data_IF_484033561205
#
_entry.id   IF_484033561205
#
_cell.length_a   1.000
_cell.length_b   1.000
_cell.length_c   1.000
_cell.angle_alpha   90.00
_cell.angle_beta   90.00
_cell.angle_gamma   90.00
#
_symmetry.space_group_name_H-M   'P 1'
#
loop_
_entity.id
_entity.type
_entity.pdbx_description
1 polymer ?
#
# COMPACT_ATOMS: atom_id res chain seq x y z
N UNK A 1 3.67 -21.06 1.46
CA UNK A 1 3.07 -19.81 0.23
C UNK A 1 3.88 -18.90 0.86
N UNK A 2 5.12 -18.29 0.15
CA UNK A 2 5.48 -16.52 0.97
C UNK A 2 4.48 -15.81 -0.15
N UNK A 3 3.20 -14.76 -0.08
CA UNK A 3 3.12 -13.61 -0.56
C UNK A 3 3.69 -13.12 0.22
N UNK A 4 4.93 -12.21 -1.03
CA UNK A 4 5.48 -10.97 -0.65
C UNK A 4 4.31 -9.97 -0.62
N UNK A 5 3.89 -9.64 0.25
CA UNK A 5 3.34 -8.14 0.45
C UNK A 5 4.22 -7.29 0.43
N UNK A 6 4.62 -6.25 -0.19
CA UNK A 6 5.53 -5.31 0.31
C UNK A 6 4.54 -4.42 0.93
N UNK A 7 4.71 -4.73 3.02
CA UNK A 7 3.29 -4.39 3.19
C UNK A 7 3.88 -2.90 3.52
N UNK A 8 3.30 -1.57 3.10
CA UNK A 8 3.61 -0.55 3.59
C UNK A 8 2.20 0.14 4.35
N UNK A 9 1.72 -0.54 5.19
CA UNK A 9 0.23 -0.28 5.96
C UNK A 9 0.69 0.67 6.88
N UNK A 10 1.86 0.46 7.46
CA UNK A 10 2.50 1.33 8.36
C UNK A 10 2.75 2.93 8.60
N UNK A 11 2.83 3.26 7.19
CA UNK A 11 3.12 4.22 6.68
C UNK A 11 1.91 5.25 6.38
N UNK A 12 0.94 4.57 6.34
CA UNK A 12 -0.43 5.63 6.31
C UNK A 12 -1.33 6.54 7.33
N UNK A 13 -1.32 5.24 8.30
CA UNK A 13 -1.45 5.55 9.81
C UNK A 13 -0.96 7.18 10.17
N UNK A 14 0.50 6.75 10.01
CA UNK A 14 1.09 8.14 10.72
C UNK A 14 0.91 9.43 9.80
N UNK A 15 0.98 8.79 8.17
CA UNK A 15 0.35 10.09 7.36
C UNK A 15 -0.63 10.58 7.81
N UNK A 16 -1.91 9.84 8.04
CA UNK A 16 -3.03 11.01 8.43
C UNK A 16 -2.73 11.23 9.80
N UNK A 17 -2.39 10.56 10.90
CA UNK A 17 -2.54 11.40 12.32
C UNK A 17 -1.54 12.44 12.27
N UNK A 18 -0.24 12.16 11.82
CA UNK A 18 0.93 13.66 11.79
C UNK A 18 1.32 14.05 10.87
N UNK A 19 0.74 13.86 9.60
CA UNK A 19 0.89 14.46 8.39
C UNK A 19 2.54 14.36 8.19
N UNK A 20 3.32 13.20 8.80
CA UNK A 20 4.73 13.24 8.49
C UNK A 20 4.87 11.91 7.96
N UNK A 21 5.84 11.55 7.03
CA UNK A 21 6.32 10.45 6.31
C UNK A 21 7.72 10.03 6.68
N UNK A 22 7.22 9.14 7.91
CA UNK A 22 8.38 8.62 8.48
C UNK A 22 9.30 7.59 7.90
N UNK A 23 8.91 7.37 6.32
CA UNK A 23 9.71 6.20 5.32
C UNK A 23 10.41 7.23 4.48
N UNK A 24 12.07 7.24 4.55
CA UNK A 24 12.82 7.99 3.45
C UNK A 24 12.51 7.90 1.93
N UNK A 25 11.97 6.73 2.13
CA UNK A 25 11.05 6.40 0.15
C UNK A 25 10.27 7.40 -0.41
N UNK A 26 10.43 7.72 -1.60
CA UNK A 26 9.83 8.38 -2.75
C UNK A 26 8.83 7.87 -3.38
N UNK A 27 8.88 6.39 -3.09
CA UNK A 27 7.98 5.39 -3.74
C UNK A 27 7.28 4.49 -3.33
N UNK A 28 6.18 4.12 -3.80
CA UNK A 28 5.14 2.88 -3.07
C UNK A 28 5.08 2.07 -3.81
N UNK A 29 4.60 1.42 -3.16
CA UNK A 29 4.29 0.11 -3.87
C UNK A 29 2.56 -0.16 -2.82
N UNK A 30 1.70 -0.01 -3.57
CA UNK A 30 0.44 -0.30 -2.64
C UNK A 30 -0.72 -1.61 -3.30
N UNK A 31 -1.40 -2.16 -2.76
CA UNK A 31 -2.07 -3.09 -3.00
C UNK A 31 -3.20 -2.82 -2.25
N UNK A 32 -4.05 -3.46 -2.64
CA UNK A 32 -5.98 -3.39 -1.04
C UNK A 32 -5.45 -4.54 -0.70
N UNK A 33 -5.85 -4.35 0.70
CA UNK A 33 -5.44 -5.70 1.43
C UNK A 33 -6.91 -6.59 1.60
N UNK A 34 -7.93 -6.39 0.74
CA UNK A 34 -8.92 -7.63 0.07
C UNK A 34 -8.15 -8.35 -0.70
N UNK A 35 -7.65 -7.87 -2.15
CA UNK A 35 -6.41 -8.44 -2.80
C UNK A 35 -5.43 -9.26 -2.26
N UNK A 36 -4.77 -8.72 -1.00
CA UNK A 36 -3.79 -9.83 -0.71
C UNK A 36 -4.56 -11.34 -0.13
N UNK A 37 -5.59 -10.70 0.67
CA UNK A 37 -6.30 -12.39 0.92
C UNK A 37 -7.13 -12.65 0.39
N UNK A 38 -7.48 -12.10 -0.93
CA UNK A 38 -8.06 -13.32 -2.37
C UNK A 38 -6.87 -13.71 -2.70
N UNK A 39 -5.84 -13.34 -2.87
CA UNK A 39 -4.51 -13.81 -3.45
C UNK A 39 -4.52 -15.41 -2.65
N UNK A 40 -4.14 -14.80 -1.10
CA UNK A 40 -4.06 -15.91 -0.45
C UNK A 40 -5.06 -16.98 -0.36
N UNK A 41 -6.06 -16.77 -0.25
CA UNK A 41 -7.33 -18.14 -0.81
C UNK A 41 -7.25 -18.87 -1.75
N UNK A 42 -6.95 -17.71 -3.05
CA UNK A 42 -6.79 -18.45 -4.16
C UNK A 42 -5.46 -19.60 -4.82
N UNK A 43 -4.53 -19.27 -4.11
CA UNK A 43 -3.34 -19.90 -3.85
C UNK A 43 -2.84 -20.81 -2.98
N UNK A 44 -4.36 -21.01 -1.84
CA UNK A 44 -4.19 -22.19 -1.29
C UNK A 44 -5.26 -23.00 -2.22
N UNK A 45 -6.48 -23.14 -2.52
CA UNK A 45 -7.21 -23.50 -3.71
C UNK A 45 -7.24 -23.90 -4.39
N UNK A 46 -5.91 -23.48 -5.33
CA UNK A 46 -5.65 -23.80 -6.62
C UNK A 46 -4.47 -25.02 -6.29
N UNK A 47 -4.64 -26.30 -6.89
CA UNK A 47 -3.09 -27.22 -6.78
C UNK A 47 -2.06 -27.20 -7.44
N UNK A 48 -2.06 -26.25 -8.46
CA UNK A 48 -0.66 -25.44 -9.72
C UNK A 48 -0.36 -24.57 -9.35
N UNK A 49 -1.17 -23.59 -8.25
CA UNK A 49 -0.20 -23.16 -7.30
C UNK A 49 0.88 -23.14 -6.46
N UNK A 50 2.10 -22.12 -6.97
CA UNK A 50 3.49 -22.72 -6.37
C UNK A 50 3.93 -21.51 -6.60
N UNK A 51 5.42 -21.58 -5.71
CA UNK A 51 6.80 -20.26 -5.64
C UNK A 51 5.86 -19.31 -4.48
N UNK A 52 6.29 -18.20 -5.57
CA UNK A 52 6.12 -16.41 -5.22
C UNK A 52 5.24 -15.77 -6.04
N UNK A 53 4.04 -15.01 -5.67
CA UNK A 53 3.41 -14.29 -5.87
C UNK A 53 3.64 -12.71 -5.93
N UNK A 54 4.13 -12.01 -6.87
CA UNK A 54 3.99 -10.73 -6.55
C UNK A 54 2.85 -10.08 -6.27
N UNK A 55 2.55 -8.87 -5.46
CA UNK A 55 1.04 -8.65 -5.62
C UNK A 55 1.55 -7.20 -5.33
N UNK A 56 0.99 -6.09 -6.34
CA UNK A 56 1.40 -4.87 -6.36
C UNK A 56 0.37 -4.02 -7.71
N UNK A 57 -0.49 -3.39 -6.76
CA UNK A 57 -1.27 -2.47 -7.63
C UNK A 57 -0.98 -1.88 -8.69
N UNK A 58 -0.51 -0.87 -7.59
CA UNK A 58 0.12 0.59 -8.33
C UNK A 58 2.02 0.90 -7.58
N UNK A 59 2.54 1.70 -8.53
CA UNK A 59 3.90 2.15 -7.93
C UNK A 59 3.48 3.67 -7.49
N UNK A 60 3.37 4.27 -6.65
CA UNK A 60 2.80 5.76 -6.62
C UNK A 60 4.21 6.47 -5.77
N UNK A 61 4.69 7.79 -6.35
CA UNK A 61 5.27 8.66 -5.34
C UNK A 61 4.39 9.48 -4.43
N UNK A 62 5.37 9.53 -3.37
CA UNK A 62 4.82 10.50 -2.20
C UNK A 62 4.28 11.66 -2.40
N UNK A 63 4.05 12.12 -3.39
CA UNK A 63 3.42 13.70 -3.69
C UNK A 63 2.19 13.19 -4.59
N UNK A 64 2.25 12.00 -5.16
CA UNK A 64 0.87 11.77 -5.80
C UNK A 64 -0.66 11.17 -4.52
N UNK A 65 0.54 10.56 -3.37
CA UNK A 65 -0.77 10.07 -2.00
C UNK A 65 -0.67 10.91 -1.81
N UNK A 66 0.03 12.21 -1.25
CA UNK A 66 -0.57 13.74 -1.10
C UNK A 66 -1.65 14.22 -1.64
N UNK A 67 -1.37 14.30 -2.90
CA UNK A 67 -2.37 14.86 -3.83
C UNK A 67 -3.78 13.75 -3.69
N UNK A 68 -3.80 12.80 -3.90
CA UNK A 68 -4.97 11.73 -3.91
C UNK A 68 -5.51 12.09 -2.31
N UNK A 69 -4.75 11.97 -1.12
CA UNK A 69 -5.19 12.06 0.45
C UNK A 69 -6.21 13.10 0.41
N UNK A 70 -5.51 14.75 -0.05
CA UNK A 70 -6.01 15.76 0.10
C UNK A 70 -7.33 15.83 -0.96
N UNK A 71 -7.15 15.62 -2.01
CA UNK A 71 -8.30 15.23 -2.81
C UNK A 71 -9.84 14.85 -2.08
N UNK A 72 -9.32 13.47 -1.21
CA UNK A 72 -10.54 12.50 -1.03
C UNK A 72 -10.74 13.52 0.82
N UNK A 73 -9.96 13.96 1.33
CA UNK A 73 -10.30 14.33 2.95
C UNK A 73 -9.29 15.54 2.57
N UNK A 74 -9.86 16.51 2.29
CA UNK A 74 -9.80 18.08 2.63
C UNK A 74 -9.07 18.53 3.63
N UNK A 75 -10.02 18.31 4.48
CA UNK A 75 -9.79 18.51 6.10
C UNK A 75 -8.27 18.30 6.51
N UNK A 76 -7.26 17.45 6.28
CA UNK A 76 -6.48 16.93 6.60
C UNK A 76 -5.43 17.75 6.89
N UNK A 77 -5.56 18.64 5.35
CA UNK A 77 -4.53 19.61 5.25
C UNK A 77 -2.93 19.61 5.31
N UNK A 78 -2.91 18.00 4.92
CA UNK A 78 -1.25 17.65 4.64
C UNK A 78 -0.72 18.25 3.30
N UNK A 79 0.47 18.86 4.09
CA UNK A 79 1.05 20.29 3.27
C UNK A 79 2.60 18.98 2.79
N UNK A 80 3.79 19.35 1.92
CA UNK A 80 4.49 18.78 2.02
C UNK A 80 5.88 19.84 2.57
N UNK A 81 6.43 19.03 3.57
CA UNK A 81 7.17 19.47 4.18
C UNK A 81 8.57 19.53 3.84
#
# INVERSE_FOLDING_TARGET
MFICAIFAVKTFENLVDTGENIFPSSIYWLVDVQDVAYAHIQAFEIPSATGRYCLVERVVEFPEILKTLNELYPTLGLERK
#
